data_IF_977776787461
#
_entry.id   IF_977776787461
#
_cell.length_a   1.000
_cell.length_b   1.000
_cell.length_c   1.000
_cell.angle_alpha   90.00
_cell.angle_beta   90.00
_cell.angle_gamma   90.00
#
_symmetry.space_group_name_H-M   'P 1'
#
loop_
_entity.id
_entity.type
_entity.pdbx_description
1 polymer ?
#
# COMPACT_ATOMS: atom_id res chain seq x y z
N UNK A 1 6.34 -1.51 -1.87
CA UNK A 1 6.24 -0.35 -1.61
C UNK A 1 7.07 0.54 -2.50
N UNK A 2 6.40 1.87 -3.50
CA UNK A 2 7.49 2.70 -3.76
C UNK A 2 8.57 3.55 -3.09
N UNK A 3 8.52 3.36 -2.30
CA UNK A 3 9.74 4.41 -1.67
C UNK A 3 10.47 3.67 -1.18
N UNK A 4 10.80 2.60 -1.07
CA UNK A 4 11.91 1.70 -0.72
C UNK A 4 12.99 1.29 -2.11
N UNK A 5 14.32 1.79 -2.16
CA UNK A 5 15.10 1.66 -2.87
C UNK A 5 16.63 1.47 -2.45
N UNK A 6 17.25 0.25 -2.94
CA UNK A 6 18.24 0.01 -2.86
C UNK A 6 19.43 0.54 -3.53
N UNK A 7 20.98 0.88 -3.22
CA UNK A 7 21.91 1.86 -3.61
C UNK A 7 22.97 0.87 -3.20
N UNK A 8 23.96 0.50 -4.29
CA UNK A 8 24.96 0.30 -4.59
C UNK A 8 25.67 1.18 -4.24
N UNK A 9 27.03 1.37 -3.32
CA UNK A 9 28.34 2.49 -2.91
C UNK A 9 28.93 2.11 -2.36
N UNK A 10 30.24 2.88 -3.04
CA UNK A 10 31.68 2.71 -2.10
C UNK A 10 31.72 3.53 -1.20
N UNK A 11 32.04 3.69 -0.29
CA UNK A 11 32.02 4.52 1.05
C UNK A 11 33.44 4.27 1.62
N UNK A 12 33.68 5.41 2.40
CA UNK A 12 34.85 5.19 3.36
C UNK A 12 34.58 5.40 4.80
N UNK A 13 34.90 5.03 5.67
CA UNK A 13 34.43 5.09 7.01
C UNK A 13 35.80 5.22 7.52
N UNK A 14 35.66 5.93 8.34
CA UNK A 14 36.49 6.87 9.11
C UNK A 14 36.89 5.96 10.58
N UNK A 15 37.50 5.15 11.15
CA UNK A 15 37.95 4.78 12.38
C UNK A 15 38.61 5.33 13.10
N UNK A 16 38.53 5.47 14.47
CA UNK A 16 39.63 5.78 15.47
C UNK A 16 40.85 4.50 15.85
N UNK A 17 42.17 4.82 15.96
CA UNK A 17 42.92 4.20 15.69
C UNK A 17 43.39 3.06 16.66
N UNK A 18 42.93 3.59 18.25
CA UNK A 18 42.37 2.77 19.34
C UNK A 18 41.23 1.59 18.77
N UNK A 19 40.60 1.97 18.21
CA UNK A 19 39.57 0.45 17.62
C UNK A 19 40.08 -0.48 16.48
N UNK A 20 41.31 -0.10 16.10
CA UNK A 20 42.63 -0.73 15.00
C UNK A 20 42.03 -2.81 14.99
N UNK A 21 41.81 -2.89 16.05
CA UNK A 21 41.90 -4.50 16.55
C UNK A 21 40.44 -4.76 16.49
N UNK A 22 39.53 -3.95 16.10
CA UNK A 22 37.78 -4.57 16.58
C UNK A 22 37.20 -3.77 15.07
N UNK A 23 38.16 -3.53 13.67
CA UNK A 23 38.04 -2.52 12.88
C UNK A 23 36.08 -2.86 12.54
N UNK A 24 35.72 -4.71 11.93
CA UNK A 24 35.04 -4.59 11.26
C UNK A 24 33.69 -4.58 12.32
N UNK A 25 33.67 -4.27 13.25
CA UNK A 25 32.90 -4.22 14.68
C UNK A 25 32.58 -1.98 14.80
N UNK A 26 33.57 -2.02 14.83
CA UNK A 26 33.66 -0.32 14.55
C UNK A 26 33.22 -0.17 12.93
N UNK A 27 33.20 -0.36 12.57
CA UNK A 27 32.74 0.06 10.90
C UNK A 27 31.18 -0.04 11.28
N UNK A 28 30.32 -0.93 11.26
CA UNK A 28 29.78 -1.94 11.61
C UNK A 28 28.54 -0.91 12.83
N UNK A 29 29.50 -0.23 13.94
CA UNK A 29 28.60 0.55 15.11
C UNK A 29 28.74 1.81 14.30
N UNK A 30 29.23 2.04 13.55
CA UNK A 30 29.59 3.60 12.85
C UNK A 30 28.19 3.69 11.69
N UNK A 31 28.57 2.90 10.74
CA UNK A 31 26.82 3.03 10.13
C UNK A 31 25.68 2.50 10.52
N UNK A 32 25.57 1.39 11.77
CA UNK A 32 24.19 1.64 12.25
C UNK A 32 24.22 3.08 13.15
N UNK A 33 24.64 4.27 13.29
CA UNK A 33 24.64 5.31 13.96
C UNK A 33 23.63 6.23 12.75
N UNK A 34 24.24 5.62 11.16
CA UNK A 34 22.89 6.59 10.43
C UNK A 34 21.55 5.59 10.10
N UNK A 35 21.42 4.41 10.78
CA UNK A 35 19.76 3.95 10.55
C UNK A 35 18.70 4.79 11.08
N UNK A 36 17.82 4.84 10.44
CA UNK A 36 16.57 5.62 10.82
C UNK A 36 16.90 7.51 10.63
N UNK A 37 18.70 7.46 10.13
CA UNK A 37 18.40 9.21 9.52
C UNK A 37 18.10 9.51 8.42
N UNK A 38 17.77 10.84 8.23
CA UNK A 38 17.78 11.45 6.98
C UNK A 38 18.81 11.20 6.33
N UNK A 39 19.28 11.02 5.27
CA UNK A 39 20.71 11.71 4.49
C UNK A 39 20.45 12.06 3.14
N UNK A 40 20.76 13.33 3.20
CA UNK A 40 20.45 14.47 2.10
C UNK A 40 21.34 13.88 0.59
N UNK A 41 22.45 13.48 0.70
CA UNK A 41 23.44 12.61 0.00
C UNK A 41 22.73 12.00 -0.91
N UNK A 42 21.69 11.05 -0.38
CA UNK A 42 20.82 9.69 -1.12
C UNK A 42 19.61 10.18 -1.15
N UNK A 43 19.00 11.29 -0.21
CA UNK A 43 17.70 11.62 -0.41
C UNK A 43 16.73 10.63 0.23
N UNK A 44 16.95 10.34 1.51
CA UNK A 44 16.31 9.21 1.79
C UNK A 44 16.69 8.99 3.54
N UNK A 45 16.12 7.93 4.12
CA UNK A 45 16.52 7.76 5.48
C UNK A 45 17.02 5.54 4.97
N UNK A 46 18.00 5.78 5.78
CA UNK A 46 18.85 4.57 5.93
C UNK A 46 17.98 3.66 6.71
N UNK A 47 17.70 2.77 6.21
CA UNK A 47 17.01 1.33 6.80
C UNK A 47 17.70 0.08 7.54
N UNK A 48 18.47 -0.81 6.01
CA UNK A 48 19.17 -1.34 6.25
C UNK A 48 21.10 -1.18 6.09
N UNK A 49 21.39 -1.70 5.43
CA UNK A 49 23.20 -1.96 5.10
C UNK A 49 23.39 -3.54 5.05
N UNK A 50 23.76 -3.88 3.71
CA UNK A 50 24.99 -4.71 3.32
C UNK A 50 26.30 -4.27 3.04
N UNK A 51 27.76 -4.88 3.57
CA UNK A 51 28.94 -4.42 3.85
C UNK A 51 30.10 -5.42 3.70
N UNK A 52 30.69 -5.32 2.65
CA UNK A 52 31.88 -5.83 2.12
C UNK A 52 33.34 -4.92 2.05
N UNK A 53 34.36 -5.50 3.68
CA UNK A 53 35.19 -4.35 3.33
C UNK A 53 35.96 -4.94 2.39
N UNK A 54 36.22 -3.62 1.52
CA UNK A 54 37.82 -4.03 0.41
C UNK A 54 38.95 -3.84 0.70
N UNK A 55 39.12 -2.53 1.34
CA UNK A 55 40.45 -1.93 1.58
C UNK A 55 40.55 -1.29 3.06
N UNK A 56 41.92 -2.00 3.70
CA UNK A 56 42.30 -1.23 4.52
C UNK A 56 43.45 -0.24 4.62
N UNK A 57 42.93 1.27 3.91
CA UNK A 57 43.78 2.33 4.11
C UNK A 57 44.23 3.07 4.99
N UNK A 58 45.13 2.82 5.80
CA UNK A 58 45.34 3.83 7.19
C UNK A 58 45.97 5.13 6.18
N UNK A 59 45.31 6.20 7.13
CA UNK A 59 46.16 7.51 6.29
C UNK A 59 46.33 8.18 7.26
N UNK A 60 47.47 8.79 7.72
CA UNK A 60 48.08 9.76 8.55
C UNK A 60 47.39 10.86 7.95
N UNK A 61 46.79 11.87 8.38
CA UNK A 61 46.66 13.20 8.03
C UNK A 61 47.10 14.27 8.71
N UNK A 62 48.23 15.20 8.36
CA UNK A 62 48.35 16.03 9.22
C UNK A 62 47.90 16.57 9.79
N UNK A 63 47.61 17.36 10.89
CA UNK A 63 46.52 18.40 11.79
C UNK A 63 45.80 17.96 12.03
N UNK A 64 45.13 16.56 11.52
CA UNK A 64 43.88 15.91 12.07
C UNK A 64 44.61 14.56 12.81
N UNK A 65 43.69 14.11 13.92
CA UNK A 65 43.60 12.71 14.70
C UNK A 65 43.82 12.08 13.62
N UNK A 66 44.74 10.56 13.98
CA UNK A 66 45.22 10.17 12.89
C UNK A 66 43.76 8.86 13.17
N UNK A 67 43.22 8.62 11.80
CA UNK A 67 42.33 8.03 11.16
C UNK A 67 42.28 6.61 10.36
N UNK A 68 42.08 5.50 10.46
CA UNK A 68 41.95 4.81 9.41
C UNK A 68 40.86 4.42 8.56
N UNK A 69 41.27 4.99 7.26
CA UNK A 69 39.91 4.90 6.35
C UNK A 69 39.94 3.70 5.87
N UNK A 70 38.68 3.08 5.89
CA UNK A 70 38.09 1.63 5.45
C UNK A 70 37.51 2.15 4.17
N UNK A 71 38.06 1.65 3.04
CA UNK A 71 36.95 1.53 1.83
C UNK A 71 36.04 0.28 1.86
N UNK A 72 34.82 0.45 1.60
CA UNK A 72 33.75 -0.30 1.68
C UNK A 72 33.18 -0.30 0.04
N UNK A 73 32.65 -1.24 0.30
CA UNK A 73 31.31 -1.66 -0.92
C UNK A 73 29.78 -1.96 -0.34
N UNK A 74 28.94 -1.06 -0.27
CA UNK A 74 27.78 -1.10 0.43
C UNK A 74 26.62 -1.28 -0.45
N UNK A 75 25.31 -2.27 -0.02
CA UNK A 75 24.44 -1.97 -0.12
C UNK A 75 23.41 -1.59 0.56
N UNK A 76 22.97 -0.23 0.31
CA UNK A 76 22.32 0.75 1.19
C UNK A 76 20.86 0.29 0.93
N UNK A 77 19.75 0.06 1.74
CA UNK A 77 18.73 0.05 1.71
C UNK A 77 17.91 1.17 2.16
N UNK A 78 17.33 1.98 1.66
CA UNK A 78 16.67 3.65 1.83
C UNK A 78 15.28 3.60 1.80
N UNK A 79 14.55 4.36 2.40
CA UNK A 79 12.97 4.76 1.97
C UNK A 79 13.20 6.34 1.66
N UNK A 80 13.33 6.42 1.03
CA UNK A 80 12.51 7.46 -0.01
C UNK A 80 11.29 8.36 -0.36
N UNK A 81 10.58 8.22 0.32
CA UNK A 81 8.86 8.92 -0.60
C UNK A 81 9.19 9.76 -0.94
N UNK A 82 8.82 9.86 -2.23
CA UNK A 82 8.47 11.31 -3.07
C UNK A 82 7.23 11.39 -3.27
N UNK A 83 7.02 13.29 -3.13
CA UNK A 83 5.24 12.90 -4.30
C UNK A 83 4.90 12.07 -5.10
N UNK A 84 3.67 12.02 -5.22
CA UNK A 84 2.73 11.39 -6.18
C UNK A 84 3.38 9.53 -5.99
N UNK A 85 4.26 9.38 -4.83
CA UNK A 85 4.31 7.86 -4.96
C UNK A 85 3.01 7.20 -3.88
N UNK A 86 3.04 6.27 -4.23
CA UNK A 86 2.26 5.25 -3.17
C UNK A 86 2.77 4.60 -1.80
N UNK A 87 1.88 5.02 -0.37
CA UNK A 87 2.82 3.85 0.24
C UNK A 87 1.68 3.40 1.49
N UNK A 88 2.01 2.84 1.93
CA UNK A 88 1.26 1.68 2.84
C UNK A 88 1.34 2.24 4.46
N UNK A 89 0.01 2.18 5.06
CA UNK A 89 0.61 2.18 6.63
C UNK A 89 -0.52 1.64 7.05
N UNK A 90 -0.28 2.07 8.58
CA UNK A 90 -1.41 1.66 9.57
C UNK A 90 -1.94 2.73 10.36
N UNK A 91 -3.16 2.76 10.41
CA UNK A 91 -4.01 4.08 11.05
C UNK A 91 -3.55 3.72 12.36
N UNK A 92 -3.50 4.93 13.10
CA UNK A 92 -3.08 5.26 14.51
C UNK A 92 -4.04 5.77 15.07
N UNK A 93 -4.41 7.00 14.82
CA UNK A 93 -5.98 7.89 15.21
C UNK A 93 -6.21 8.81 13.84
N UNK A 94 -7.47 8.63 14.73
CA UNK A 94 -8.60 9.18 13.77
C UNK A 94 -8.90 11.24 14.33
N UNK A 95 -9.38 11.50 13.47
CA UNK A 95 -10.17 12.80 14.29
C UNK A 95 -10.91 12.87 13.22
N UNK A 96 -11.65 14.02 13.05
CA UNK A 96 -12.49 14.91 12.10
C UNK A 96 -11.98 15.46 11.08
N UNK A 97 -10.76 15.92 11.31
CA UNK A 97 -10.19 16.74 10.38
C UNK A 97 -8.47 16.41 10.07
N UNK A 98 -8.61 14.75 10.70
CA UNK A 98 -7.12 13.96 10.05
C UNK A 98 -7.35 12.25 10.32
N UNK A 99 -6.24 11.97 9.50
CA UNK A 99 -5.99 10.39 9.78
C UNK A 99 -4.37 10.75 10.10
N UNK A 100 -4.31 9.96 10.93
CA UNK A 100 -2.84 9.64 11.30
C UNK A 100 -2.41 8.52 11.35
N UNK A 101 -1.30 7.98 10.69
CA UNK A 101 -0.61 6.99 9.56
C UNK A 101 0.42 6.42 10.42
N UNK A 102 0.92 5.28 10.88
CA UNK A 102 2.48 4.71 10.82
C UNK A 102 3.00 4.07 9.32
N UNK A 103 4.07 4.71 8.87
CA UNK A 103 4.59 3.88 8.27
C UNK A 103 5.49 3.08 8.05
N UNK A 104 6.10 1.63 7.83
CA UNK A 104 7.20 0.78 8.28
C UNK A 104 7.36 1.04 9.40
N UNK A 105 6.71 1.40 10.36
CA UNK A 105 6.75 1.39 12.00
C UNK A 105 7.41 2.30 12.35
N UNK A 106 8.22 3.60 11.44
CA UNK A 106 9.07 4.45 12.13
C UNK A 106 8.90 6.08 11.58
N UNK A 107 8.05 6.04 11.05
CA UNK A 107 7.89 7.10 9.45
C UNK A 107 6.33 7.47 10.26
N UNK A 108 5.68 8.92 10.86
CA UNK A 108 4.82 9.02 10.63
C UNK A 108 3.85 9.49 9.39
N UNK A 109 2.47 9.62 9.23
CA UNK A 109 2.11 10.40 8.16
C UNK A 109 0.53 10.86 8.40
N UNK A 110 0.69 12.03 8.03
CA UNK A 110 -0.81 12.42 8.55
C UNK A 110 -1.97 13.13 6.71
N UNK A 111 -3.03 12.82 6.89
CA UNK A 111 -3.96 13.18 6.40
C UNK A 111 -4.82 13.63 6.63
N UNK A 112 -5.11 15.05 6.03
CA UNK A 112 -5.63 16.25 6.87
C UNK A 112 -7.34 15.93 5.54
N UNK A 113 -8.20 16.52 6.41
CA UNK A 113 -9.76 16.29 5.94
C UNK A 113 -9.75 17.20 4.22
N UNK A 114 -8.92 18.05 3.80
CA UNK A 114 -9.00 18.73 2.66
C UNK A 114 -8.59 17.32 1.33
N UNK A 115 -7.03 17.08 2.15
CA UNK A 115 -6.86 15.62 1.36
C UNK A 115 -7.65 14.44 1.41
N UNK A 116 -8.71 14.58 2.33
CA UNK A 116 -9.74 13.40 2.07
C UNK A 116 -10.96 13.42 0.95
N UNK A 117 -11.03 12.39 0.53
CA UNK A 117 -12.23 12.38 -0.90
C UNK A 117 -13.45 12.71 0.11
N UNK A 118 -14.32 13.65 -0.97
CA UNK A 118 -15.68 13.93 0.23
C UNK A 118 -16.75 12.84 0.05
N UNK A 119 -16.48 12.21 -0.34
CA UNK A 119 -17.28 10.66 -0.34
C UNK A 119 -17.03 10.00 1.17
N UNK A 120 -16.20 9.99 1.84
CA UNK A 120 -15.91 9.49 3.19
C UNK A 120 -16.52 10.34 4.17
N UNK A 121 -16.96 10.14 5.35
CA UNK A 121 -17.62 10.69 6.36
C UNK A 121 -16.91 10.29 7.62
N UNK A 122 -16.40 11.57 8.19
CA UNK A 122 -16.07 10.96 9.58
C UNK A 122 -17.49 10.27 10.43
N UNK A 123 -17.77 9.56 11.34
CA UNK A 123 -18.63 9.18 12.23
C UNK A 123 -18.07 8.51 13.39
N UNK A 124 -18.90 8.22 14.63
CA UNK A 124 -18.68 7.57 15.94
C UNK A 124 -19.50 6.33 15.82
N UNK A 125 -18.96 5.30 15.77
CA UNK A 125 -20.12 4.04 15.83
C UNK A 125 -19.88 3.31 17.37
N UNK A 126 -20.36 2.81 17.85
CA UNK A 126 -20.19 2.28 19.36
C UNK A 126 -18.89 3.12 19.98
N UNK A 127 -18.52 4.10 20.09
CA UNK A 127 -18.04 4.93 20.75
C UNK A 127 -16.43 4.98 19.96
N UNK A 128 -16.38 4.32 18.57
CA UNK A 128 -14.96 4.20 17.86
C UNK A 128 -15.08 5.12 16.95
N UNK A 129 -13.83 5.83 16.74
CA UNK A 129 -14.10 6.70 15.29
C UNK A 129 -14.06 5.99 14.18
N UNK A 130 -14.49 6.36 12.98
CA UNK A 130 -14.55 5.40 11.74
C UNK A 130 -14.63 6.95 10.73
N UNK A 131 -13.92 6.42 9.58
CA UNK A 131 -14.12 6.91 8.72
C UNK A 131 -14.94 6.39 7.29
N UNK A 132 -16.26 6.39 7.14
CA UNK A 132 -16.79 5.65 6.16
C UNK A 132 -17.22 5.94 4.55
N UNK A 133 -17.05 5.51 3.50
CA UNK A 133 -16.90 6.24 2.04
C UNK A 133 -18.96 6.23 1.91
N UNK A 134 -19.21 6.79 1.54
CA UNK A 134 -21.01 6.95 1.25
C UNK A 134 -21.48 6.33 -0.17
N UNK A 135 -20.45 6.45 -0.79
CA UNK A 135 -20.34 5.38 -2.32
C UNK A 135 -20.23 4.37 -1.69
N UNK A 136 -19.55 3.82 -1.09
CA UNK A 136 -18.51 2.42 -1.16
C UNK A 136 -18.79 1.82 0.63
N UNK A 137 -20.67 1.50 0.65
CA UNK A 137 -20.70 1.16 2.50
C UNK A 137 -19.55 0.18 3.10
N UNK A 138 -18.83 -0.37 2.45
CA UNK A 138 -17.70 -1.58 2.88
C UNK A 138 -16.65 -1.38 2.50
N UNK A 139 -16.13 0.35 1.95
CA UNK A 139 -15.00 1.10 2.44
C UNK A 139 -15.16 1.78 3.79
N UNK A 140 -13.98 1.31 4.77
CA UNK A 140 -14.17 1.63 6.02
C UNK A 140 -12.78 1.99 6.51
N UNK A 141 -12.45 2.96 7.21
CA UNK A 141 -11.50 2.87 7.86
C UNK A 141 -11.59 3.28 9.42
N UNK A 142 -10.19 2.68 9.90
CA UNK A 142 -10.53 2.77 11.46
C UNK A 142 -9.40 2.66 12.01
N UNK A 143 -9.01 2.67 13.19
CA UNK A 143 -8.12 2.48 13.58
C UNK A 143 -7.48 1.00 13.77
N UNK A 144 -6.15 1.14 13.23
CA UNK A 144 -5.50 -0.18 13.23
C UNK A 144 -5.89 -0.92 11.44
N UNK A 145 -6.68 -0.07 10.79
CA UNK A 145 -6.66 -0.45 8.77
C UNK A 145 -5.64 -0.14 8.66
N UNK A 146 -4.69 -0.81 7.71
CA UNK A 146 -3.71 -0.70 6.77
C UNK A 146 -4.75 -0.10 5.86
N UNK A 147 -3.97 1.42 5.36
CA UNK A 147 -4.11 2.49 4.32
C UNK A 147 -3.46 2.45 3.08
N UNK A 148 -3.27 2.64 2.03
CA UNK A 148 -2.72 3.18 0.67
C UNK A 148 -2.87 4.58 0.74
N UNK A 149 -2.13 5.79 0.73
CA UNK A 149 -2.30 6.61 0.05
C UNK A 149 -1.47 7.43 -0.78
N UNK A 150 -1.23 8.74 -1.23
CA UNK A 150 -0.52 9.00 -1.87
C UNK A 150 0.66 10.21 -1.33
N UNK A 151 1.66 10.05 -1.52
CA UNK A 151 2.38 11.19 -0.65
C UNK A 151 2.09 12.72 -1.40
N UNK A 152 2.16 13.42 -0.54
CA UNK A 152 2.07 14.92 -1.10
C UNK A 152 3.37 15.63 -0.91
N UNK A 153 4.13 15.18 0.35
CA UNK A 153 5.45 15.81 0.83
C UNK A 153 6.26 15.12 1.96
N UNK A 154 7.52 15.21 2.10
CA UNK A 154 8.07 14.66 3.57
C UNK A 154 8.50 15.90 3.71
N UNK A 155 8.39 16.31 5.33
CA UNK A 155 9.37 16.98 6.43
C UNK A 155 10.81 16.15 6.37
N UNK A 156 11.88 16.17 6.07
CA UNK A 156 13.16 15.71 5.99
C UNK A 156 13.70 15.38 7.64
N UNK A 157 13.29 16.98 8.47
CA UNK A 157 13.59 17.17 9.73
C UNK A 157 12.76 16.14 10.53
N UNK A 158 11.56 16.46 10.93
CA UNK A 158 10.83 15.23 11.60
C UNK A 158 10.38 14.16 11.32
N UNK A 159 10.62 13.55 9.67
CA UNK A 159 9.89 12.42 8.82
C UNK A 159 8.79 12.11 8.91
N UNK A 160 7.99 13.07 8.84
CA UNK A 160 6.51 12.99 8.77
C UNK A 160 6.08 13.64 7.68
N UNK A 161 5.22 12.23 7.16
CA UNK A 161 4.46 12.34 5.60
C UNK A 161 3.27 13.37 5.32
N UNK A 162 3.30 14.17 4.71
CA UNK A 162 1.48 14.89 4.21
C UNK A 162 1.23 13.89 3.19
N UNK A 163 0.14 13.27 3.16
CA UNK A 163 -0.73 12.09 2.50
C UNK A 163 -1.75 12.84 1.92
N UNK A 164 -2.81 12.27 1.08
CA UNK A 164 -3.93 12.29 0.70
C UNK A 164 -4.72 10.57 0.25
N UNK A 165 -5.52 10.85 0.49
CA UNK A 165 -6.78 10.05 -0.03
C UNK A 165 -7.45 10.04 -1.52
N UNK A 166 -7.38 11.81 -1.72
CA UNK A 166 -8.19 11.89 -2.91
C UNK A 166 -8.32 11.27 -4.38
N UNK A 167 -7.03 10.50 -4.52
CA UNK A 167 -7.08 9.81 -5.54
C UNK A 167 -8.10 8.52 -5.46
N UNK A 168 -8.51 7.97 -6.92
CA UNK A 168 -9.69 6.37 -6.59
C UNK A 168 -8.74 5.18 -5.77
N UNK A 169 -7.62 5.39 -6.16
CA UNK A 169 -6.78 3.83 -5.59
C UNK A 169 -5.92 4.01 -4.67
N UNK A 170 -6.45 4.96 -3.75
CA UNK A 170 -6.61 5.17 -2.31
C UNK A 170 -7.38 4.57 -0.73
N UNK A 171 -7.34 4.55 0.27
CA UNK A 171 -7.51 3.72 1.10
C UNK A 171 -7.76 2.92 1.80
N UNK A 172 -8.41 2.06 2.77
CA UNK A 172 -8.44 0.58 3.07
C UNK A 172 -8.13 -0.22 1.79
N UNK A 173 -7.17 -1.13 2.24
CA UNK A 173 -6.05 -1.94 1.25
C UNK A 173 -7.05 -2.93 0.99
N UNK A 174 -7.69 -3.61 2.12
CA UNK A 174 -8.66 -4.70 1.97
C UNK A 174 -9.71 -4.56 1.27
N UNK A 175 -10.58 -3.56 1.40
CA UNK A 175 -11.24 -2.88 0.29
C UNK A 175 -10.97 -2.70 -1.32
N UNK A 176 -9.70 -2.04 -1.71
CA UNK A 176 -9.04 -2.14 -2.85
C UNK A 176 -8.92 -3.24 -3.47
N UNK A 177 -7.93 -4.30 -2.96
CA UNK A 177 -7.94 -5.33 -3.22
C UNK A 177 -8.62 -6.30 -3.51
N UNK A 178 -9.93 -6.32 -3.22
CA UNK A 178 -11.31 -7.10 -3.56
C UNK A 178 -11.84 -6.21 -4.85
N UNK A 179 -11.71 -5.06 -4.71
CA UNK A 179 -12.49 -4.61 -6.47
C UNK A 179 -11.39 -5.02 -7.03
N UNK A 180 -10.38 -4.70 -7.29
CA UNK A 180 -9.23 -5.28 -8.02
C UNK A 180 -9.53 -6.82 -8.57
N UNK A 181 -9.85 -7.60 -7.71
CA UNK A 181 -10.35 -8.97 -8.20
C UNK A 181 -11.73 -9.17 -8.82
N UNK A 182 -13.05 -8.33 -8.39
CA UNK A 182 -14.11 -8.28 -9.26
C UNK A 182 -13.82 -7.50 -10.42
N UNK A 183 -12.92 -6.64 -10.88
CA UNK A 183 -12.46 -6.24 -11.97
C UNK A 183 -12.08 -7.01 -12.64
N UNK A 184 -11.05 -7.91 -12.51
CA UNK A 184 -10.18 -8.97 -13.14
C UNK A 184 -11.22 -10.22 -13.22
N UNK A 185 -11.90 -9.98 -13.15
CA UNK A 185 -13.02 -11.53 -13.18
C UNK A 185 -13.94 -11.08 -13.94
N UNK A 186 -14.69 -9.59 -14.45
CA UNK A 186 -15.48 -9.35 -15.30
C UNK A 186 -14.49 -9.49 -17.02
N UNK A 187 -13.27 -9.12 -16.99
CA UNK A 187 -12.55 -9.37 -18.03
C UNK A 187 -12.20 -10.16 -18.28
N UNK A 188 -12.26 -11.45 -17.98
CA UNK A 188 -12.03 -12.59 -18.53
C UNK A 188 -13.46 -13.25 -18.84
N UNK A 189 -14.90 -12.27 -18.36
CA UNK A 189 -16.54 -13.17 -18.63
C UNK A 189 -16.61 -12.35 -20.15
N UNK A 190 -15.59 -11.66 -20.94
CA UNK A 190 -16.27 -10.57 -22.14
C UNK A 190 -15.60 -11.99 -23.79
N UNK A 191 -15.68 -12.99 -23.34
CA UNK A 191 -15.10 -14.02 -24.71
C UNK A 191 -16.11 -14.84 -24.86
N UNK A 192 -17.22 -14.42 -24.84
CA UNK A 192 -18.16 -15.79 -24.76
C UNK A 192 -19.89 -14.79 -24.78
N UNK A 193 -20.01 -14.24 -26.57
CA UNK A 193 -21.68 -13.84 -26.72
C UNK A 193 -21.05 -13.01 -28.36
N UNK A 194 -20.50 -13.37 -28.86
CA UNK A 194 -21.03 -12.95 -30.61
C UNK A 194 -20.50 -14.44 -31.33
N UNK A 195 -20.90 -15.14 -31.67
CA UNK A 195 -21.27 -16.05 -32.98
C UNK A 195 -22.73 -17.17 -33.32
N UNK A 196 -23.81 -16.33 -32.55
CA UNK A 196 -25.06 -17.29 -32.97
C UNK A 196 -25.85 -16.22 -33.86
N UNK A 197 -25.29 -15.15 -34.52
CA UNK A 197 -26.83 -13.96 -35.55
C UNK A 197 -26.18 -13.85 -36.50
N UNK A 198 -25.77 -14.48 -37.33
CA UNK A 198 -25.33 -14.46 -38.70
C UNK A 198 -25.58 -15.76 -39.48
N UNK A 199 -26.41 -16.04 -40.05
CA UNK A 199 -27.06 -16.82 -41.08
C UNK A 199 -28.35 -17.37 -41.32
N UNK A 200 -29.33 -16.45 -41.72
CA UNK A 200 -30.15 -16.95 -42.22
C UNK A 200 -30.85 -15.25 -43.49
N UNK A 201 -30.23 -15.95 -44.46
CA UNK A 201 -30.84 -15.46 -46.06
C UNK A 201 -30.78 -16.11 -46.98
N UNK A 202 -32.00 -16.53 -47.83
CA UNK A 202 -32.50 -17.33 -49.11
C UNK A 202 -32.54 -18.80 -48.16
N UNK A 203 -33.62 -19.59 -49.65
CA UNK A 203 -34.66 -18.56 -50.01
C UNK A 203 -35.71 -20.21 -50.54
N UNK A 204 -37.23 -19.85 -50.81
CA UNK A 204 -38.07 -21.01 -50.70
C UNK A 204 -38.20 -22.17 -50.56
N UNK A 205 -38.87 -22.97 -50.49
CA UNK A 205 -40.38 -23.23 -51.15
C UNK A 205 -41.50 -24.42 -50.15
N UNK A 206 -42.79 -23.91 -50.40
CA UNK A 206 -43.98 -24.41 -50.50
C UNK A 206 -44.46 -25.39 -49.31
N UNK A 207 -45.73 -25.58 -48.55
CA UNK A 207 -46.82 -26.44 -48.90
C UNK A 207 -46.67 -27.04 -47.42
N UNK A 208 -48.09 -26.51 -46.67
CA UNK A 208 -49.15 -27.36 -46.61
C UNK A 208 -49.35 -27.75 -45.19
N UNK A 209 -50.43 -27.10 -44.52
CA UNK A 209 -51.59 -28.48 -43.29
C UNK A 209 -51.68 -27.31 -41.68
N UNK A 210 -52.85 -27.08 -41.67
CA UNK A 210 -53.46 -28.04 -40.25
C UNK A 210 -52.82 -28.30 -39.36
N UNK A 211 -53.14 -28.14 -38.14
CA UNK A 211 -54.26 -27.65 -36.86
C UNK A 211 -53.71 -27.66 -35.87
N UNK A 212 -54.07 -26.86 -35.01
CA UNK A 212 -54.92 -27.00 -33.16
C UNK A 212 -53.94 -28.22 -32.31
N UNK A 213 -53.85 -27.61 -30.58
CA UNK A 213 -54.57 -27.98 -29.93
C UNK A 213 -53.60 -27.46 -28.72
N UNK A 214 -54.31 -26.95 -28.13
CA UNK A 214 -54.47 -27.60 -26.20
C UNK A 214 -53.31 -27.77 -25.39
N UNK A 215 -53.05 -27.07 -24.14
CA UNK A 215 -53.52 -26.69 -23.18
C UNK A 215 -53.22 -26.33 -21.89
N UNK A 216 -53.19 -25.67 -20.76
CA UNK A 216 -53.13 -25.79 -19.63
C UNK A 216 -52.63 -25.80 -18.57
N UNK A 217 -52.21 -26.20 -17.36
CA UNK A 217 -52.85 -25.24 -16.67
C UNK A 217 -51.80 -25.19 -14.89
N UNK A 218 -52.26 -23.92 -14.30
CA UNK A 218 -51.86 -23.27 -13.28
C UNK A 218 -51.83 -24.36 -12.16
N UNK A 219 -51.09 -24.18 -11.09
CA UNK A 219 -51.65 -24.69 -9.45
C UNK A 219 -50.53 -23.55 -8.58
N UNK A 220 -51.79 -23.09 -7.35
CA UNK A 220 -51.14 -22.81 -6.28
C UNK A 220 -50.78 -23.52 -5.20
N UNK A 221 -49.30 -22.58 -4.22
CA UNK A 221 -49.14 -22.75 -2.66
C UNK A 221 -49.71 -23.52 -1.79
N UNK A 222 -49.13 -23.57 -0.84
CA UNK A 222 -49.46 -24.27 0.09
C UNK A 222 -48.92 -23.55 1.50
N UNK A 223 -48.61 -22.96 2.91
CA UNK A 223 -48.29 -22.54 4.03
C UNK A 223 -48.61 -23.48 5.04
N UNK A 224 -47.35 -24.07 6.25
CA UNK A 224 -48.06 -24.44 7.77
C UNK A 224 -47.21 -24.46 8.55
N UNK A 225 -47.81 -23.67 9.18
CA UNK A 225 -47.91 -22.89 11.18
C UNK A 225 -46.55 -23.85 12.27
N UNK A 226 -46.36 -22.91 13.25
CA UNK A 226 -45.97 -23.18 14.67
C UNK A 226 -46.28 -24.05 15.31
N UNK A 227 -45.98 -24.18 16.44
CA UNK A 227 -45.63 -24.88 17.80
C UNK A 227 -44.76 -24.23 19.02
N UNK A 228 -45.20 -23.56 19.89
CA UNK A 228 -44.59 -23.60 20.96
C UNK A 228 -45.29 -24.28 22.22
N UNK A 229 -44.21 -24.26 23.58
CA UNK A 229 -44.18 -24.47 25.03
C UNK A 229 -42.89 -24.95 25.34
N UNK A 230 -42.50 -23.75 25.86
CA UNK A 230 -43.10 -23.16 27.49
C UNK A 230 -42.74 -24.36 28.45
N UNK A 231 -41.05 -24.50 29.18
CA UNK A 231 -41.19 -24.69 30.73
C UNK A 231 -39.76 -23.82 30.77
#
# INVERSE_FOLDING_TARGET
>A
MEGLKVWDAGLVVRVHPSKGNLMREAILRELSRHLFQFNEIFGGVLLAYDVDIVNKDAKIMPLMQPNHGVRLRAKLLFFSPKPNMLLEGKVVKLTPESIHVIVLGFTSAVIIDEDIREDFEFRTKHGKEVYRSKAHRQHVIKVGTMIRFLVKSLNEEILHICGSLRPTNTGSIHWLDKDFEEISLIDRSGTKKESENEMKMQEHSMAGGEELSLGNDQIKKSKKRRLREES
#
